data_IF_682851958892
#
_entry.id   IF_682851958892
#
_cell.length_a   1.000
_cell.length_b   1.000
_cell.length_c   1.000
_cell.angle_alpha   90.00
_cell.angle_beta   90.00
_cell.angle_gamma   90.00
#
_symmetry.space_group_name_H-M   'P 1'
#
loop_
_entity.id
_entity.type
_entity.pdbx_description
1 polymer ?
#
# COMPACT_ATOMS: atom_id res chain seq x y z
N UNK A 1 -7.23 10.16 -1.89
CA UNK A 1 -6.49 8.93 -2.79
C UNK A 1 -5.35 8.14 -2.57
N UNK A 2 -5.21 7.06 -2.60
CA UNK A 2 -4.29 6.00 -1.75
C UNK A 2 -3.10 5.86 -3.38
N UNK A 3 -2.06 6.29 -3.59
CA UNK A 3 -0.99 6.11 -4.18
C UNK A 3 0.33 4.96 -3.85
N UNK A 4 0.10 4.30 -4.95
CA UNK A 4 1.51 3.08 -4.29
C UNK A 4 3.07 3.94 -4.94
N UNK A 5 3.75 4.38 -4.22
CA UNK A 5 4.55 4.90 -4.51
C UNK A 5 5.41 3.93 -5.64
N UNK A 6 6.47 3.56 -5.05
CA UNK A 6 7.39 2.15 -5.35
C UNK A 6 6.09 0.79 -5.86
N UNK A 7 5.93 0.37 -6.53
CA UNK A 7 5.31 -1.13 -6.39
C UNK A 7 6.05 -2.18 -6.64
N UNK A 8 7.70 -1.99 -7.24
CA UNK A 8 8.42 -3.11 -6.85
C UNK A 8 9.11 -3.44 -5.42
N UNK A 9 8.97 -1.56 -4.74
CA UNK A 9 9.37 -2.35 -3.14
C UNK A 9 8.03 -2.75 -2.01
N UNK A 10 7.23 -2.34 -3.38
CA UNK A 10 6.16 -3.15 -2.31
C UNK A 10 5.74 -3.90 -2.58
N UNK A 11 6.23 -5.35 -3.74
CA UNK A 11 6.06 -6.77 -3.78
C UNK A 11 7.29 -7.03 -3.28
N UNK A 12 8.39 -6.26 -3.31
CA UNK A 12 9.65 -7.12 -2.27
C UNK A 12 9.27 -7.10 -0.75
N UNK A 13 8.40 -6.16 -0.17
CA UNK A 13 7.82 -6.59 0.88
C UNK A 13 7.01 -7.15 1.31
N UNK A 14 6.03 -7.69 -0.06
CA UNK A 14 5.06 -9.17 0.75
C UNK A 14 5.41 -10.26 0.36
N UNK A 15 6.46 -10.68 -0.81
CA UNK A 15 7.23 -11.54 -0.48
C UNK A 15 8.09 -11.58 0.48
N UNK A 16 8.72 -10.96 1.07
CA UNK A 16 9.64 -11.12 2.37
C UNK A 16 8.80 -11.51 3.44
N UNK A 17 7.76 -10.82 3.82
CA UNK A 17 6.61 -11.07 4.58
C UNK A 17 5.59 -12.13 4.39
N UNK A 18 5.04 -12.24 3.28
CA UNK A 18 4.20 -13.35 3.82
C UNK A 18 4.08 -14.26 2.25
N UNK A 19 5.79 -14.32 1.72
CA UNK A 19 6.12 -15.31 0.77
C UNK A 19 4.90 -14.84 -0.68
N UNK A 20 5.21 -15.95 -2.23
CA UNK A 20 5.09 -15.80 -2.96
C UNK A 20 3.51 -16.19 -3.19
N UNK A 21 2.96 -17.42 -2.17
CA UNK A 21 1.53 -17.68 -2.06
C UNK A 21 0.32 -16.51 -1.64
N UNK A 22 1.35 -15.74 -0.35
CA UNK A 22 0.30 -14.81 0.09
C UNK A 22 0.58 -13.79 -0.23
N UNK A 23 1.37 -13.04 -1.37
CA UNK A 23 1.19 -11.97 -2.28
C UNK A 23 0.30 -12.43 -3.79
N UNK A 24 0.63 -13.86 -4.29
CA UNK A 24 -0.76 -14.01 -5.20
C UNK A 24 -1.99 -14.24 -4.33
N UNK A 25 -1.92 -14.63 -3.39
CA UNK A 25 -3.60 -14.60 -2.75
C UNK A 25 -3.98 -12.64 -2.47
N UNK A 26 -3.08 -12.18 -2.01
CA UNK A 26 -3.58 -10.67 -2.21
C UNK A 26 -3.62 -10.61 -3.87
N UNK A 27 -3.38 -10.26 -4.64
CA UNK A 27 -3.73 -10.15 -5.74
C UNK A 27 -4.52 -10.24 -6.29
N UNK A 28 -4.86 -12.01 -6.26
CA UNK A 28 -5.93 -12.81 -6.50
C UNK A 28 -7.41 -11.96 -6.12
N UNK A 29 -7.32 -11.46 -5.05
CA UNK A 29 -8.41 -11.06 -4.05
C UNK A 29 -9.18 -11.89 -3.08
N UNK A 30 -8.00 -13.04 -2.96
CA UNK A 30 -8.65 -14.75 -2.45
C UNK A 30 -8.27 -14.80 -0.88
N UNK A 31 -7.87 -13.32 -0.14
CA UNK A 31 -6.86 -14.02 1.09
C UNK A 31 -8.29 -13.47 2.06
N UNK A 32 -8.66 -14.37 3.33
CA UNK A 32 -9.40 -14.08 4.46
C UNK A 32 -8.90 -12.76 5.01
N UNK A 33 -10.08 -11.67 5.33
CA UNK A 33 -9.72 -10.91 6.25
C UNK A 33 -8.80 -11.03 7.70
N UNK A 34 -7.76 -10.00 7.89
CA UNK A 34 -6.76 -9.94 8.74
C UNK A 34 -5.71 -11.12 8.02
N UNK A 35 -5.48 -11.78 7.07
CA UNK A 35 -4.17 -12.74 6.95
C UNK A 35 -3.14 -11.84 6.65
N UNK A 36 -3.39 -10.49 5.69
CA UNK A 36 -2.23 -9.52 5.29
C UNK A 36 -2.77 -8.45 5.78
N UNK A 37 -1.68 -8.06 7.00
CA UNK A 37 -1.62 -6.68 7.19
C UNK A 37 -0.14 -5.80 7.31
N UNK A 38 -0.94 -4.42 6.35
CA UNK A 38 0.57 -3.63 6.17
C UNK A 38 0.13 -2.49 6.50
N UNK A 39 1.21 -2.34 8.09
CA UNK A 39 2.05 -1.50 8.55
C UNK A 39 2.65 -0.19 7.67
N UNK A 40 2.34 1.22 7.69
CA UNK A 40 3.09 1.89 7.01
C UNK A 40 2.84 3.38 8.17
N UNK A 41 4.35 3.74 7.58
CA UNK A 41 3.92 5.15 7.95
C UNK A 41 4.16 6.15 6.73
N UNK A 42 3.20 7.13 6.84
CA UNK A 42 3.12 8.14 6.06
C UNK A 42 2.92 9.47 6.65
N UNK A 43 3.35 10.52 5.43
CA UNK A 43 3.33 12.05 5.87
C UNK A 43 1.89 11.98 5.20
N UNK A 44 0.79 12.86 5.24
CA UNK A 44 -0.37 13.31 4.38
C UNK A 44 -0.08 14.55 3.71
N UNK A 45 -0.32 14.48 2.01
CA UNK A 45 0.19 15.72 1.81
C UNK A 45 -1.48 16.06 0.97
N UNK A 46 -1.45 17.55 1.85
CA UNK A 46 -2.75 18.15 1.18
C UNK A 46 -2.17 19.10 -0.29
N UNK A 47 -2.74 18.11 -1.67
CA UNK A 47 -3.17 18.56 -2.58
C UNK A 47 -4.50 19.76 -2.83
N UNK A 48 -4.15 21.01 -3.24
CA UNK A 48 -4.88 21.97 -3.22
C UNK A 48 -4.71 22.51 -4.98
N UNK A 49 -6.14 22.05 -5.25
CA UNK A 49 -5.89 22.66 -7.23
C UNK A 49 -7.62 23.04 -7.07
N UNK A 50 -7.46 24.19 -7.85
CA UNK A 50 -8.52 25.22 -8.57
C UNK A 50 -9.70 25.19 -7.04
N UNK A 51 -9.55 25.38 -5.81
CA UNK A 51 -10.11 25.49 -4.62
C UNK A 51 -10.64 24.13 -4.19
N UNK A 52 -10.20 22.84 -4.80
CA UNK A 52 -10.56 21.78 -4.12
C UNK A 52 -9.33 21.01 -3.34
N UNK A 53 -9.37 21.32 -1.91
CA UNK A 53 -8.88 20.14 -0.37
C UNK A 53 -8.94 18.42 -1.17
N UNK A 54 -7.84 18.30 -1.26
CA UNK A 54 -7.69 16.64 -1.59
C UNK A 54 -6.80 15.38 -0.95
N UNK A 55 -6.98 14.89 -0.04
CA UNK A 55 -5.80 14.23 1.22
C UNK A 55 -5.05 13.15 -0.09
N UNK A 56 -3.98 13.42 -0.34
CA UNK A 56 -3.15 12.21 -0.95
C UNK A 56 -1.90 11.34 -0.16
N UNK A 57 -2.47 10.21 -0.21
CA UNK A 57 -1.47 9.35 0.82
C UNK A 57 -0.66 8.56 -0.63
N UNK A 58 0.47 8.56 -0.38
CA UNK A 58 1.39 7.71 -0.96
C UNK A 58 2.22 6.83 0.21
N UNK A 59 1.66 5.64 0.02
CA UNK A 59 2.03 4.44 0.47
C UNK A 59 3.36 4.28 0.58
N UNK A 60 4.71 4.71 1.10
CA UNK A 60 6.17 4.29 1.37
C UNK A 60 6.35 4.01 2.56
N UNK A 61 7.28 3.24 2.66
CA UNK A 61 7.87 3.07 4.16
C UNK A 61 7.58 1.93 5.55
N UNK A 62 6.99 0.65 4.41
CA UNK A 62 6.57 -0.23 5.31
C UNK A 62 7.07 -1.04 6.04
N UNK A 63 6.64 -1.20 6.82
CA UNK A 63 6.82 -1.70 8.75
C UNK A 63 6.42 -3.53 8.67
#
# INVERSE_FOLDING_TARGET
MIYFGDLAVFDAFLEKRYGEEGERQLYEGRLPLGRVTISMAYYPDLNFFAGRESVQIVMKDYC
#
